data_IF_384175985355
#
_entry.id   IF_384175985355
#
_cell.length_a   1.000
_cell.length_b   1.000
_cell.length_c   1.000
_cell.angle_alpha   90.00
_cell.angle_beta   90.00
_cell.angle_gamma   90.00
#
_symmetry.space_group_name_H-M   'P 1'
#
loop_
_entity.id
_entity.type
_entity.pdbx_description
1 polymer ?
#
# COMPACT_ATOMS: atom_id res chain seq x y z
N UNK A 1 21.55 -13.93 11.80
CA UNK A 1 21.55 -13.40 10.49
C UNK A 1 21.59 -12.33 11.86
N UNK A 2 22.73 -11.04 11.71
CA UNK A 2 22.41 -9.74 12.61
C UNK A 2 21.57 -9.09 11.50
N UNK A 3 20.89 -8.48 12.51
CA UNK A 3 19.51 -7.63 12.73
C UNK A 3 19.99 -6.28 12.54
N UNK A 4 19.54 -5.49 11.26
CA UNK A 4 19.64 -3.91 11.22
C UNK A 4 18.63 -3.15 11.83
N UNK A 5 19.02 -2.37 12.77
CA UNK A 5 18.26 -1.17 13.09
C UNK A 5 18.03 -0.38 11.99
N UNK A 6 16.55 0.20 11.42
CA UNK A 6 16.41 1.43 10.83
C UNK A 6 16.06 2.51 11.36
N UNK A 7 17.08 3.65 10.85
CA UNK A 7 16.99 5.00 11.10
C UNK A 7 16.85 5.67 10.00
N UNK A 8 15.82 7.25 9.74
CA UNK A 8 15.69 7.91 8.63
C UNK A 8 16.86 8.19 7.76
N UNK A 9 17.58 8.09 8.05
CA UNK A 9 18.99 8.39 7.29
C UNK A 9 19.41 6.66 6.36
N UNK A 10 18.94 5.54 7.14
CA UNK A 10 18.77 4.53 6.54
C UNK A 10 18.07 4.70 5.09
N UNK A 11 16.68 4.87 5.62
CA UNK A 11 15.56 5.17 4.90
C UNK A 11 15.58 5.93 3.50
N UNK A 12 16.74 6.96 3.84
CA UNK A 12 16.61 8.22 2.60
C UNK A 12 17.84 7.53 1.30
N UNK A 13 18.51 6.98 2.33
CA UNK A 13 19.79 5.87 0.88
C UNK A 13 19.62 4.77 0.43
N UNK A 14 18.34 3.63 1.43
CA UNK A 14 18.41 2.56 0.82
C UNK A 14 17.17 2.43 -0.31
N UNK A 15 16.65 1.61 -1.02
CA UNK A 15 16.43 0.94 -2.19
C UNK A 15 14.63 0.77 -1.68
N UNK A 16 14.64 -0.41 -0.47
CA UNK A 16 13.52 -1.00 -0.08
C UNK A 16 13.52 -1.41 1.58
N UNK A 17 12.66 -1.53 1.75
CA UNK A 17 12.21 -1.80 3.50
C UNK A 17 10.78 -2.20 3.41
N UNK A 18 10.65 -3.54 3.62
CA UNK A 18 9.72 -4.35 3.34
C UNK A 18 8.94 -4.87 4.97
N UNK A 19 7.82 -4.68 5.14
CA UNK A 19 7.13 -5.08 6.27
C UNK A 19 6.29 -5.97 6.07
N UNK A 20 6.40 -8.10 6.14
CA UNK A 20 5.53 -8.54 5.90
C UNK A 20 5.17 -8.89 7.38
N UNK A 21 4.12 -8.81 8.10
CA UNK A 21 3.73 -9.62 9.31
C UNK A 21 3.04 -11.24 9.27
N UNK A 22 2.38 -11.89 7.67
CA UNK A 22 1.96 -12.85 7.69
C UNK A 22 1.83 -13.88 6.83
N UNK A 23 3.38 -13.85 5.39
CA UNK A 23 3.34 -14.90 4.94
C UNK A 23 5.01 -15.42 4.80
N UNK A 24 5.87 -14.69 5.06
CA UNK A 24 7.09 -14.82 4.81
C UNK A 24 8.46 -14.97 6.11
N UNK A 25 8.16 -13.69 6.52
CA UNK A 25 9.19 -13.67 7.60
C UNK A 25 8.83 -13.51 9.33
N UNK A 26 7.80 -12.80 9.19
CA UNK A 26 7.52 -12.38 10.79
C UNK A 26 8.50 -11.33 11.32
N UNK A 27 8.51 -10.38 10.52
CA UNK A 27 9.19 -8.53 10.74
C UNK A 27 9.43 -8.05 9.48
N UNK A 28 10.66 -7.33 10.00
CA UNK A 28 10.87 -6.50 8.42
C UNK A 28 12.62 -7.04 8.19
N UNK A 29 12.47 -6.91 6.69
CA UNK A 29 13.81 -6.76 5.49
C UNK A 29 13.71 -5.51 4.91
N UNK A 30 15.27 -5.66 5.12
CA UNK A 30 15.76 -4.45 4.03
C UNK A 30 16.55 -5.51 3.34
N UNK A 31 15.98 -4.48 2.03
CA UNK A 31 16.89 -4.84 0.93
C UNK A 31 17.67 -3.80 0.02
N UNK A 32 19.33 -3.92 -0.04
CA UNK A 32 19.84 -3.42 -0.29
C UNK A 32 20.84 -3.54 -1.65
N UNK A 33 20.99 -2.92 -2.02
CA UNK A 33 21.97 -2.62 -3.43
C UNK A 33 21.28 -3.77 -4.56
N UNK A 34 20.58 -3.31 -5.34
CA UNK A 34 19.97 -3.63 -6.52
C UNK A 34 20.92 -3.78 -7.25
N UNK A 35 20.65 -5.44 -7.81
CA UNK A 35 21.41 -5.54 -8.91
C UNK A 35 20.71 -5.54 -10.28
N UNK A 36 19.36 -5.56 -10.64
CA UNK A 36 18.81 -5.56 -12.01
C UNK A 36 17.57 -4.64 -11.33
N UNK A 37 16.61 -3.50 -12.62
CA UNK A 37 15.75 -2.85 -12.37
C UNK A 37 14.73 -3.58 -13.70
N UNK A 38 13.47 -3.27 -13.15
CA UNK A 38 12.41 -3.60 -14.04
C UNK A 38 11.62 -2.40 -14.13
N UNK A 39 11.19 -1.68 -15.36
CA UNK A 39 10.62 -0.52 -15.54
C UNK A 39 9.89 -0.64 -16.65
N UNK A 40 8.44 -0.33 -16.81
CA UNK A 40 7.53 0.19 -17.92
C UNK A 40 6.83 1.44 -17.58
N UNK A 41 6.98 2.13 -18.40
CA UNK A 41 6.69 3.57 -18.93
C UNK A 41 5.29 3.56 -19.64
N UNK A 42 5.25 2.75 -20.34
CA UNK A 42 3.81 2.63 -21.09
C UNK A 42 3.02 1.28 -20.90
N UNK A 43 1.91 1.35 -21.14
CA UNK A 43 1.08 0.48 -20.70
C UNK A 43 1.31 -1.48 -21.35
N UNK A 44 1.79 -0.99 -22.65
CA UNK A 44 2.19 -2.06 -23.59
C UNK A 44 3.50 -3.19 -22.99
N UNK A 45 4.34 -2.36 -22.26
CA UNK A 45 5.55 -2.96 -21.90
C UNK A 45 5.00 -3.61 -20.73
N UNK A 46 3.82 -3.44 -19.94
CA UNK A 46 3.76 -3.73 -18.43
C UNK A 46 3.79 -5.75 -18.45
N UNK A 47 3.37 -5.69 -19.20
CA UNK A 47 2.94 -7.39 -19.26
C UNK A 47 4.67 -8.10 -19.23
N UNK A 48 5.80 -8.17 -20.47
CA UNK A 48 6.80 -8.16 -20.36
C UNK A 48 7.86 -7.77 -19.09
N UNK A 49 7.71 -6.84 -18.95
CA UNK A 49 8.49 -6.23 -17.65
C UNK A 49 7.98 -6.72 -16.73
N UNK A 50 6.99 -7.29 -16.21
CA UNK A 50 6.32 -8.33 -15.07
C UNK A 50 6.88 -9.80 -15.28
N UNK A 51 6.87 -10.20 -16.41
CA UNK A 51 7.88 -11.21 -16.84
C UNK A 51 9.25 -11.37 -16.71
N UNK A 52 9.56 -10.56 -16.90
CA UNK A 52 11.09 -10.11 -16.60
C UNK A 52 11.83 -10.21 -15.07
N UNK A 53 10.47 -9.45 -14.28
CA UNK A 53 10.80 -9.41 -12.97
C UNK A 53 10.34 -10.63 -12.39
N UNK A 54 9.42 -11.59 -12.62
CA UNK A 54 8.97 -12.86 -12.03
C UNK A 54 10.01 -13.74 -12.55
N UNK A 55 10.64 -14.09 -13.85
CA UNK A 55 12.20 -14.82 -13.72
C UNK A 55 12.83 -14.84 -13.32
N UNK A 56 13.51 -13.03 -12.50
CA UNK A 56 14.44 -12.99 -11.80
C UNK A 56 13.84 -13.45 -10.35
N UNK A 57 12.88 -13.25 -9.70
CA UNK A 57 12.75 -14.02 -8.78
C UNK A 57 12.48 -15.72 -8.75
N UNK A 58 12.10 -16.32 -9.99
CA UNK A 58 12.11 -17.48 -9.87
C UNK A 58 13.83 -17.93 -9.58
N UNK A 59 14.76 -17.48 -10.49
CA UNK A 59 16.24 -17.69 -10.60
C UNK A 59 16.95 -17.53 -8.67
N UNK A 60 15.67 -17.10 -8.41
CA UNK A 60 16.34 -16.97 -6.65
C UNK A 60 16.68 -15.61 -5.66
N UNK A 61 16.09 -14.54 -6.99
CA UNK A 61 16.48 -12.82 -6.74
C UNK A 61 15.60 -12.70 -5.45
N UNK A 62 15.53 -11.73 -4.53
CA UNK A 62 14.15 -10.80 -4.43
C UNK A 62 13.89 -10.08 -4.73
N UNK A 63 12.79 -9.57 -5.47
CA UNK A 63 11.97 -8.59 -6.30
C UNK A 63 11.18 -7.89 -5.66
N UNK A 64 11.04 -6.20 -5.46
CA UNK A 64 10.27 -5.77 -4.70
C UNK A 64 10.36 -4.41 -5.76
N UNK A 65 9.36 -3.59 -5.34
CA UNK A 65 8.82 -2.46 -5.76
C UNK A 65 7.07 -2.37 -6.06
N UNK A 66 6.74 -1.26 -7.33
CA UNK A 66 5.54 -1.39 -7.28
C UNK A 66 4.84 -1.26 -8.25
N UNK A 67 3.48 -1.37 -8.49
CA UNK A 67 2.54 -1.65 -9.76
C UNK A 67 1.57 -0.42 -9.77
N UNK A 68 1.85 0.42 -10.88
CA UNK A 68 0.71 1.56 -10.50
C UNK A 68 -1.15 1.23 -10.96
N UNK A 69 -1.91 1.78 -10.24
CA UNK A 69 -3.30 1.52 -10.86
C UNK A 69 -3.52 1.87 -12.52
N UNK A 70 -3.20 2.56 -12.92
CA UNK A 70 -3.20 2.83 -14.64
C UNK A 70 -2.22 1.51 -15.23
N UNK A 71 -1.60 0.59 -14.39
CA UNK A 71 -0.97 -0.45 -15.36
C UNK A 71 -2.70 -1.36 -15.44
N UNK A 72 -3.53 -1.35 -14.84
CA UNK A 72 -4.01 -2.34 -15.23
C UNK A 72 -4.86 -2.59 -16.84
N UNK A 73 -4.61 -1.06 -17.28
CA UNK A 73 -4.54 -0.99 -18.45
C UNK A 73 -3.96 -2.19 -19.21
N UNK A 74 -2.97 -2.59 -19.65
CA UNK A 74 -2.35 -3.90 -20.01
C UNK A 74 -3.20 -5.18 -19.71
N UNK A 75 -4.39 -5.20 -19.00
CA UNK A 75 -4.85 -6.24 -18.32
C UNK A 75 -6.15 -5.85 -19.09
N UNK A 76 -6.43 -5.11 -20.21
CA UNK A 76 -7.73 -4.52 -20.75
C UNK A 76 -8.45 -3.54 -19.60
N UNK A 77 -7.76 -3.74 -18.38
CA UNK A 77 -9.02 -2.56 -17.57
C UNK A 77 -9.31 -1.05 -17.97
N UNK A 78 -10.24 -0.13 -17.56
CA UNK A 78 -10.61 0.86 -18.39
C UNK A 78 -9.92 1.63 -17.32
N UNK A 79 -8.79 2.41 -18.23
CA UNK A 79 -7.98 3.41 -16.83
C UNK A 79 -7.83 4.38 -17.35
N UNK A 80 -7.44 5.81 -16.69
CA UNK A 80 -7.40 6.86 -16.63
C UNK A 80 -6.10 7.30 -17.79
N UNK A 81 -5.52 8.11 -18.75
CA UNK A 81 -3.84 8.33 -18.98
C UNK A 81 -3.07 8.53 -18.06
N UNK A 82 -1.66 7.99 -18.40
CA UNK A 82 -1.12 7.47 -16.77
C UNK A 82 -0.30 9.21 -16.95
N UNK A 83 -0.01 9.37 -15.64
CA UNK A 83 1.06 10.99 -15.57
C UNK A 83 1.90 10.40 -16.62
N UNK A 84 2.28 11.79 -17.40
CA UNK A 84 3.64 11.60 -17.95
C UNK A 84 4.54 11.42 -16.61
N UNK A 85 5.73 11.08 -17.31
CA UNK A 85 7.08 10.89 -16.53
C UNK A 85 7.01 10.39 -15.28
N UNK A 86 6.52 9.25 -14.80
CA UNK A 86 6.22 8.14 -14.01
C UNK A 86 6.06 6.72 -14.75
N UNK A 87 6.88 6.29 -14.00
CA UNK A 87 6.62 4.19 -14.15
C UNK A 87 5.39 3.70 -13.75
N UNK A 88 4.88 3.18 -14.70
CA UNK A 88 3.41 2.40 -14.37
C UNK A 88 4.32 1.00 -13.44
N UNK A 89 5.42 0.71 -13.93
CA UNK A 89 5.59 -0.64 -13.15
C UNK A 89 7.04 0.11 -12.58
N UNK A 90 7.77 -0.36 -11.74
CA UNK A 90 9.36 -0.26 -10.80
C UNK A 90 9.41 -1.19 -10.23
N UNK A 91 10.32 -2.01 -10.04
CA UNK A 91 10.47 -3.12 -9.39
C UNK A 91 11.97 -3.23 -9.23
N UNK A 92 12.74 -3.70 -8.44
CA UNK A 92 14.64 -3.96 -8.27
C UNK A 92 14.43 -5.12 -8.32
N UNK A 93 15.42 -5.82 -8.41
CA UNK A 93 15.90 -7.43 -7.97
C UNK A 93 17.39 -7.50 -6.86
N UNK A 94 17.39 -8.17 -5.67
CA UNK A 94 18.10 -7.94 -4.93
C UNK A 94 18.82 -9.47 -4.39
N UNK A 95 20.07 -9.63 -4.31
CA UNK A 95 20.51 -11.28 -4.02
C UNK A 95 20.30 -11.47 -2.56
N UNK A 96 20.16 -10.40 -2.01
CA UNK A 96 19.76 -11.08 -0.13
C UNK A 96 19.02 -9.92 0.39
N UNK A 97 17.74 -10.21 1.44
CA UNK A 97 17.31 -9.89 2.72
C UNK A 97 17.78 -9.73 3.97
N UNK A 98 17.76 -8.73 4.42
CA UNK A 98 18.33 -8.63 5.77
C UNK A 98 17.14 -8.85 7.23
N UNK A 99 17.52 -9.17 7.88
CA UNK A 99 16.55 -8.96 8.83
C UNK A 99 16.46 -7.56 9.26
N UNK A 100 15.63 -6.92 9.65
CA UNK A 100 15.62 -5.55 9.92
C UNK A 100 14.91 -5.14 11.34
N UNK A 101 14.97 -4.23 12.37
CA UNK A 101 13.99 -3.55 13.44
C UNK A 101 13.57 -2.23 13.29
N UNK A 102 12.64 -2.01 13.47
CA UNK A 102 12.29 -0.64 13.47
C UNK A 102 12.87 -0.04 15.25
N UNK A 103 13.00 1.40 15.13
CA UNK A 103 13.06 1.95 16.24
C UNK A 103 11.88 1.94 17.21
N UNK A 104 12.53 2.22 18.37
CA UNK A 104 11.17 2.60 19.52
C UNK A 104 10.85 4.42 18.76
N UNK A 105 9.63 3.50 18.67
CA UNK A 105 8.78 5.34 17.86
C UNK A 105 8.54 6.75 19.12
N UNK A 106 8.76 6.14 20.21
CA UNK A 106 9.08 7.20 21.43
C UNK A 106 10.65 8.21 20.97
N UNK A 107 11.52 7.19 20.68
CA UNK A 107 12.81 8.12 20.22
C UNK A 107 12.83 8.83 19.10
N UNK A 108 11.82 9.08 18.64
CA UNK A 108 11.41 9.86 16.99
C UNK A 108 11.07 10.70 17.36
N UNK A 109 11.21 12.38 17.02
CA UNK A 109 10.69 13.29 16.72
C UNK A 109 9.43 13.44 16.26
N UNK A 110 8.51 14.08 17.84
CA UNK A 110 6.84 14.50 17.38
C UNK A 110 6.70 15.16 16.39
N UNK A 111 7.86 16.43 15.68
CA UNK A 111 7.88 17.30 14.64
C UNK A 111 7.30 16.35 13.35
N UNK A 112 7.61 15.17 13.59
CA UNK A 112 7.35 14.17 12.65
C UNK A 112 6.29 13.93 11.74
N UNK A 113 5.13 14.39 12.55
CA UNK A 113 3.79 13.76 12.66
C UNK A 113 3.72 15.27 11.13
N UNK A 114 3.52 14.78 9.62
CA UNK A 114 2.84 15.27 8.77
C UNK A 114 1.84 16.21 8.58
N UNK A 115 1.59 17.61 8.51
CA UNK A 115 0.19 18.22 8.55
C UNK A 115 -0.27 18.36 6.89
N UNK A 116 -1.44 18.11 7.07
CA UNK A 116 -2.38 18.27 5.90
C UNK A 116 -2.18 19.94 5.79
N UNK A 117 -1.59 20.41 4.22
CA UNK A 117 -1.82 21.83 3.44
C UNK A 117 -2.89 21.36 2.56
N UNK A 118 -3.01 20.65 1.97
CA UNK A 118 -4.11 21.28 0.76
C UNK A 118 -5.08 19.32 0.29
N UNK A 119 -5.82 20.03 0.44
CA UNK A 119 -6.81 18.36 -0.13
C UNK A 119 -6.69 19.19 -1.85
N UNK A 120 -6.79 17.66 -3.06
CA UNK A 120 -6.89 17.77 -4.06
C UNK A 120 -8.65 18.17 -4.61
N UNK A 121 -9.50 18.09 -3.92
CA UNK A 121 -10.94 18.18 -4.05
C UNK A 121 -11.57 19.01 -2.91
N UNK A 122 -12.37 20.13 -3.03
CA UNK A 122 -12.52 20.86 -1.86
C UNK A 122 -14.26 20.27 -1.54
N UNK A 123 -14.52 19.99 -0.84
CA UNK A 123 -15.87 19.89 -0.05
C UNK A 123 -17.34 20.05 -1.08
N UNK A 124 -17.39 21.36 -1.66
CA UNK A 124 -18.48 21.48 -2.93
C UNK A 124 -18.52 20.19 -3.94
N UNK A 125 -17.16 20.56 -4.50
CA UNK A 125 -16.83 19.48 -5.32
C UNK A 125 -17.17 17.81 -5.19
N UNK A 126 -16.22 17.72 -3.98
CA UNK A 126 -16.65 16.49 -3.79
C UNK A 126 -18.73 15.63 -3.48
N UNK A 127 -18.93 16.80 -2.44
CA UNK A 127 -20.62 16.38 -3.06
C UNK A 127 -21.25 16.07 -4.27
N UNK A 128 -20.64 17.22 -5.03
CA UNK A 128 -21.16 16.91 -7.02
C UNK A 128 -20.63 15.81 -7.04
N UNK A 129 -19.51 15.18 -6.52
CA UNK A 129 -19.18 13.41 -7.43
C UNK A 129 -19.85 12.36 -6.51
N UNK A 130 -19.94 12.92 -4.82
CA UNK A 130 -20.92 11.89 -4.19
C UNK A 130 -22.54 11.53 -4.83
N UNK A 131 -22.79 13.16 -5.06
CA UNK A 131 -23.97 13.31 -5.96
C UNK A 131 -24.43 12.37 -7.42
N UNK A 132 -23.18 12.25 -8.69
CA UNK A 132 -22.98 11.43 -9.42
C UNK A 132 -23.33 10.22 -9.37
N UNK A 133 -22.10 9.63 -8.45
CA UNK A 133 -21.77 8.30 -8.14
C UNK A 133 -23.16 7.67 -7.34
N UNK A 134 -24.11 8.52 -6.85
CA UNK A 134 -25.09 7.67 -5.84
C UNK A 134 -26.08 7.63 -7.17
N UNK A 135 -26.09 8.81 -8.03
CA UNK A 135 -27.05 8.62 -9.60
C UNK A 135 -27.17 7.68 -10.38
N UNK A 136 -25.60 7.22 -10.63
CA UNK A 136 -25.14 6.16 -11.38
C UNK A 136 -25.54 4.43 -11.07
N UNK A 137 -25.11 4.89 -9.52
CA UNK A 137 -25.80 3.24 -8.81
C UNK A 137 -27.13 2.82 -8.61
N UNK A 138 -27.85 4.39 -8.99
CA UNK A 138 -29.11 4.44 -8.63
C UNK A 138 -29.47 3.97 -10.11
N UNK A 139 -29.44 4.07 -11.16
CA UNK A 139 -29.68 3.75 -12.69
C UNK A 139 -28.88 2.06 -12.81
N UNK A 140 -28.33 1.57 -12.27
CA UNK A 140 -27.87 0.38 -12.20
C UNK A 140 -26.58 -0.12 -12.79
N UNK A 141 -25.76 1.64 -13.00
CA UNK A 141 -24.43 1.45 -13.68
C UNK A 141 -23.21 0.57 -13.17
N UNK A 142 -23.75 0.85 -11.88
CA UNK A 142 -22.19 0.43 -10.66
C UNK A 142 -23.13 -0.02 -9.48
N UNK A 143 -22.49 -1.16 -8.92
CA UNK A 143 -22.71 -1.13 -7.68
C UNK A 143 -22.24 -0.82 -6.21
N UNK A 144 -20.73 -0.47 -6.80
CA UNK A 144 -20.39 0.38 -5.85
C UNK A 144 -18.66 0.99 -6.11
N UNK A 145 -18.40 1.97 -5.47
CA UNK A 145 -17.30 3.07 -6.17
C UNK A 145 -16.51 3.32 -5.01
N UNK A 146 -15.58 3.10 -4.72
CA UNK A 146 -14.42 3.82 -3.88
C UNK A 146 -13.86 5.15 -4.50
N UNK A 147 -14.97 6.20 -3.80
CA UNK A 147 -14.17 7.40 -4.36
C UNK A 147 -13.37 8.70 -2.93
N UNK A 148 -11.80 8.74 -3.45
CA UNK A 148 -10.96 8.67 -2.86
C UNK A 148 -10.31 10.46 -3.12
N UNK A 149 -10.04 10.91 -1.83
CA UNK A 149 -9.52 12.54 -2.08
C UNK A 149 -7.59 11.65 -1.80
N UNK A 150 -7.03 13.20 -2.44
CA UNK A 150 -5.86 13.17 -2.68
C UNK A 150 -5.71 14.09 -1.29
N UNK A 151 -4.45 14.58 -0.41
CA UNK A 151 -4.07 15.24 0.90
C UNK A 151 -2.39 15.52 0.41
N UNK A 152 -2.37 17.30 0.36
CA UNK A 152 -0.30 17.47 0.11
C UNK A 152 -0.32 17.34 1.59
N UNK A 153 0.96 17.14 1.92
CA UNK A 153 1.30 17.34 3.80
C UNK A 153 2.74 18.15 3.30
N UNK A 154 2.20 18.81 4.26
CA UNK A 154 3.38 20.05 4.31
C UNK A 154 4.75 19.31 4.32
N UNK A 155 6.05 19.53 4.12
CA UNK A 155 7.21 19.49 4.23
C UNK A 155 8.12 19.09 5.76
N UNK A 156 7.70 18.01 5.38
CA UNK A 156 8.58 17.57 6.61
C UNK A 156 8.93 16.04 6.39
N UNK A 157 10.31 15.42 7.30
CA UNK A 157 11.10 14.36 6.78
C UNK A 157 10.22 13.04 6.92
N UNK A 158 10.18 12.21 5.74
CA UNK A 158 9.53 11.81 5.36
C UNK A 158 9.90 9.97 5.87
N UNK A 159 11.32 9.79 6.11
CA UNK A 159 11.78 8.93 6.77
C UNK A 159 11.36 8.58 8.39
N UNK A 160 11.22 9.78 9.02
CA UNK A 160 10.70 9.94 10.56
C UNK A 160 8.96 9.58 10.47
N UNK A 161 8.99 10.55 9.20
CA UNK A 161 7.13 10.41 9.35
C UNK A 161 6.91 8.97 8.83
N UNK A 162 7.04 7.81 8.35
CA UNK A 162 7.42 6.72 8.11
C UNK A 162 7.44 5.70 9.10
N UNK A 163 8.58 5.78 9.95
CA UNK A 163 9.12 5.00 10.48
C UNK A 163 8.31 5.28 12.31
N UNK A 164 7.58 6.55 12.11
CA UNK A 164 6.87 7.21 13.65
C UNK A 164 5.39 6.14 13.66
N UNK A 165 4.76 6.47 12.11
CA UNK A 165 3.32 5.94 12.19
C UNK A 165 3.11 4.44 11.75
N UNK A 166 4.21 3.60 11.14
CA UNK A 166 4.27 2.06 10.86
C UNK A 166 4.40 1.62 13.16
N UNK A 167 5.62 2.38 13.58
CA UNK A 167 5.79 1.95 14.82
C UNK A 167 4.37 2.25 15.57
N UNK A 168 3.82 2.90 15.38
CA UNK A 168 2.36 3.54 16.06
C UNK A 168 1.26 2.36 15.66
N UNK A 169 0.79 1.94 14.55
CA UNK A 169 -0.22 1.24 13.77
C UNK A 169 0.46 0.04 13.57
N UNK A 170 1.51 -0.49 13.57
CA UNK A 170 1.62 -1.81 13.10
C UNK A 170 1.45 -2.43 11.52
N UNK A 171 1.43 -1.38 10.37
CA UNK A 171 0.33 -2.01 9.34
C UNK A 171 1.23 -3.54 9.08
N UNK A 172 0.33 -4.13 8.80
CA UNK A 172 0.52 -5.94 8.05
C UNK A 172 1.41 -5.55 7.14
N UNK A 173 1.30 -4.71 5.73
CA UNK A 173 2.14 -4.65 4.50
C UNK A 173 2.62 -3.37 4.30
N UNK A 174 3.65 -2.97 5.02
CA UNK A 174 4.07 -1.38 4.81
C UNK A 174 5.16 -1.41 4.02
N UNK A 175 5.74 -0.56 3.00
CA UNK A 175 7.10 -0.91 2.38
C UNK A 175 7.49 0.25 2.39
N UNK A 176 8.46 0.77 2.58
CA UNK A 176 9.31 2.57 2.04
C UNK A 176 10.28 1.46 1.19
N UNK A 177 9.56 2.55 -0.29
CA UNK A 177 11.18 2.19 -1.30
C UNK A 177 11.22 3.90 -1.59
N UNK A 178 12.77 3.96 -2.40
CA UNK A 178 13.29 4.95 -2.90
C UNK A 178 13.66 4.35 -4.33
N UNK A 179 13.10 5.04 -5.30
CA UNK A 179 13.03 4.63 -6.49
C UNK A 179 13.67 5.64 -7.73
N UNK A 180 14.65 6.30 -7.23
CA UNK A 180 15.38 7.63 -7.37
C UNK A 180 14.56 8.73 -8.19
N UNK A 181 13.27 8.26 -8.62
CA UNK A 181 12.55 9.51 -9.58
C UNK A 181 11.25 10.29 -8.64
N UNK A 182 11.10 9.75 -6.42
CA UNK A 182 10.59 9.70 -5.79
C UNK A 182 10.55 8.56 -4.74
N UNK A 183 9.79 8.59 -3.58
CA UNK A 183 9.60 7.88 -2.44
C UNK A 183 8.19 7.53 -2.63
N UNK A 184 8.11 6.25 -1.78
CA UNK A 184 6.48 5.71 -1.46
C UNK A 184 6.82 5.10 -0.32
N UNK A 185 6.01 5.55 0.83
CA UNK A 185 5.88 4.76 2.09
C UNK A 185 4.36 4.71 1.99
N UNK A 186 4.37 3.17 2.27
CA UNK A 186 3.25 2.51 1.91
C UNK A 186 2.37 1.86 3.28
N UNK A 187 1.30 1.98 4.15
CA UNK A 187 0.97 1.05 5.22
C UNK A 187 -0.41 0.79 4.85
N UNK A 188 -0.12 -0.49 4.17
CA UNK A 188 -1.24 -1.10 3.52
C UNK A 188 -1.79 -1.75 4.00
N UNK A 189 -3.05 -1.77 5.04
CA UNK A 189 -4.03 -2.62 5.51
C UNK A 189 -4.31 -4.17 5.38
N UNK A 190 -4.32 -4.08 3.71
CA UNK A 190 -5.27 -5.33 2.56
C UNK A 190 -4.15 -5.99 2.38
N UNK A 191 -3.90 -7.65 1.91
CA UNK A 191 -3.56 -8.19 1.43
C UNK A 191 -4.05 -8.31 -0.10
N UNK A 192 -3.34 -7.76 -1.27
CA UNK A 192 -4.53 -7.79 -2.49
C UNK A 192 -4.48 -9.45 -2.72
N UNK A 193 -2.77 -9.90 -3.23
CA UNK A 193 -2.39 -11.33 -3.83
C UNK A 193 -1.15 -11.52 -3.12
N UNK A 194 -1.29 -12.43 -2.67
CA UNK A 194 0.02 -13.66 -2.16
C UNK A 194 0.11 -15.11 -2.69
N UNK A 195 1.04 -15.70 -3.82
CA UNK A 195 1.42 -16.54 -4.11
C UNK A 195 2.05 -17.41 -3.82
N UNK A 196 2.06 -19.06 -3.35
CA UNK A 196 3.17 -19.59 -3.05
C UNK A 196 2.78 -20.68 -3.45
N UNK A 197 3.57 -21.46 -4.56
CA UNK A 197 3.37 -22.41 -5.16
C UNK A 197 2.27 -22.64 -5.84
N UNK A 198 1.03 -23.95 -5.07
CA UNK A 198 -0.44 -23.83 -6.05
C UNK A 198 -1.24 -23.31 -5.24
N UNK A 199 -1.01 -22.42 -4.10
CA UNK A 199 -1.62 -21.68 -3.23
C UNK A 199 -1.57 -20.64 -3.73
N UNK A 200 -3.24 -20.05 -3.63
CA UNK A 200 -3.38 -18.21 -4.02
C UNK A 200 -4.05 -17.81 -2.60
N UNK A 201 -3.53 -16.74 -2.20
CA UNK A 201 -4.17 -15.85 -0.99
C UNK A 201 -4.73 -14.96 -0.95
N UNK A 202 -5.89 -13.92 -0.90
CA UNK A 202 -6.30 -13.21 -0.49
C UNK A 202 -7.17 -12.77 0.27
N UNK A 203 -6.76 -11.13 0.76
CA UNK A 203 -7.33 -10.95 2.30
C UNK A 203 -8.24 -9.61 2.46
N UNK A 204 -9.24 -9.71 1.54
CA UNK A 204 -10.12 -8.64 1.20
C UNK A 204 -10.78 -7.87 2.39
N UNK A 205 -10.98 -7.10 2.64
CA UNK A 205 -11.57 -6.31 3.99
C UNK A 205 -12.60 -5.37 3.59
N UNK A 206 -13.61 -5.35 4.13
CA UNK A 206 -14.92 -4.19 3.64
C UNK A 206 -15.79 -4.30 5.44
N UNK A 207 -16.31 -3.12 4.97
CA UNK A 207 -16.81 -2.90 6.97
C UNK A 207 -15.52 -2.30 7.85
N UNK A 208 -15.71 -1.11 8.85
CA UNK A 208 -14.68 -0.60 9.09
C UNK A 208 -15.79 0.47 10.15
N UNK A 209 -15.22 -0.14 11.77
CA UNK A 209 -15.05 1.08 12.73
C UNK A 209 -14.03 1.53 13.47
N UNK A 210 -14.05 3.20 14.08
CA UNK A 210 -12.94 3.50 14.58
C UNK A 210 -12.37 2.94 15.75
N UNK A 211 -11.49 2.62 16.03
CA UNK A 211 -10.56 1.93 17.47
C UNK A 211 -11.31 2.85 18.97
N UNK A 212 -12.03 2.12 19.73
CA UNK A 212 -12.65 2.68 20.72
C UNK A 212 -11.52 3.71 21.83
N UNK A 213 -11.65 4.26 22.55
CA UNK A 213 -11.09 5.48 23.53
C UNK A 213 -10.66 4.52 24.70
N UNK A 214 -11.27 3.34 24.71
CA UNK A 214 -11.59 2.49 25.81
C UNK A 214 -11.67 0.84 25.44
N UNK A 215 -10.69 -0.17 26.58
CA UNK A 215 -10.68 -1.55 26.11
C UNK A 215 -12.50 -1.98 26.02
N UNK A 216 -12.98 -1.74 26.71
CA UNK A 216 -14.67 -1.72 26.33
C UNK A 216 -15.25 -1.39 25.50
N UNK A 217 -15.14 0.20 25.20
CA UNK A 217 -15.80 0.83 24.06
C UNK A 217 -15.25 0.11 22.54
N UNK A 218 -13.77 -0.01 22.33
CA UNK A 218 -13.66 -0.89 21.31
C UNK A 218 -13.78 -2.79 20.93
N UNK A 219 -14.17 -3.18 22.14
CA UNK A 219 -15.30 -4.12 21.87
C UNK A 219 -16.35 -4.31 21.51
N UNK A 220 -17.29 -3.13 22.45
CA UNK A 220 -18.55 -2.56 21.71
C UNK A 220 -18.85 -2.24 20.09
N UNK A 221 -17.86 -1.43 20.01
CA UNK A 221 -17.67 -1.20 18.40
C UNK A 221 -17.42 -2.47 17.19
N UNK A 222 -16.15 -3.37 17.76
CA UNK A 222 -16.24 -4.94 17.22
C UNK A 222 -17.38 -5.26 16.79
N UNK A 223 -18.05 -5.43 18.14
CA UNK A 223 -19.53 -6.41 18.18
C UNK A 223 -20.60 -5.91 17.36
N UNK A 224 -20.60 -4.14 17.07
CA UNK A 224 -21.66 -3.33 16.45
C UNK A 224 -20.95 -3.54 14.46
N UNK A 225 -19.70 -3.99 14.68
CA UNK A 225 -19.71 -4.25 13.38
C UNK A 225 -19.57 -5.61 12.58
N UNK A 226 -19.54 -6.56 13.48
CA UNK A 226 -19.87 -8.03 13.31
C UNK A 226 -21.14 -8.51 12.74
N UNK A 227 -21.90 -7.48 13.81
CA UNK A 227 -23.55 -7.95 13.51
C UNK A 227 -24.25 -7.09 12.46
N UNK A 228 -23.57 -6.14 11.79
CA UNK A 228 -24.13 -5.64 11.17
C UNK A 228 -24.53 -5.86 9.83
N UNK A 229 -25.79 -6.32 9.09
CA UNK A 229 -26.04 -7.08 8.39
C UNK A 229 -25.53 -5.83 7.22
N UNK A 230 -25.35 -4.74 6.70
CA UNK A 230 -25.07 -3.76 6.03
C UNK A 230 -23.61 -4.19 5.60
N UNK A 231 -23.05 -4.28 6.45
CA UNK A 231 -21.11 -4.30 6.44
C UNK A 231 -20.97 -5.72 6.12
N UNK A 232 -22.07 -6.93 6.75
CA UNK A 232 -21.58 -8.39 6.17
C UNK A 232 -21.91 -8.64 4.78
N UNK A 233 -23.23 -7.81 4.45
CA UNK A 233 -23.63 -7.89 3.28
C UNK A 233 -22.19 -6.95 1.77
N UNK A 234 -21.73 -6.07 2.59
CA UNK A 234 -20.94 -5.59 1.93
C UNK A 234 -19.12 -6.39 1.93
N UNK A 235 -19.24 -7.22 2.76
CA UNK A 235 -17.90 -8.20 3.25
C UNK A 235 -18.21 -8.93 1.69
N UNK A 236 -19.86 -9.74 1.72
CA UNK A 236 -19.67 -11.38 0.86
C UNK A 236 -19.86 -10.50 -0.32
N UNK A 237 -20.26 -9.69 -0.79
CA UNK A 237 -19.78 -8.83 -1.79
C UNK A 237 -18.39 -8.49 -2.54
N UNK A 238 -17.45 -8.25 -1.41
CA UNK A 238 -16.30 -8.74 -2.15
C UNK A 238 -15.52 -9.52 -2.35
N UNK A 239 -15.50 -10.16 -0.89
CA UNK A 239 -15.25 -11.53 -0.96
C UNK A 239 -15.41 -12.54 -2.65
N UNK A 240 -17.05 -12.50 -2.82
CA UNK A 240 -17.21 -13.42 -4.02
C UNK A 240 -16.78 -12.76 -5.14
N UNK A 241 -16.47 -11.14 -5.51
CA UNK A 241 -15.21 -10.57 -6.63
C UNK A 241 -14.06 -10.91 -6.61
N UNK A 242 -13.49 -11.14 -5.41
CA UNK A 242 -11.76 -11.27 -5.24
C UNK A 242 -11.20 -13.07 -5.37
#
# INVERSE_FOLDING_TARGET
MPTVLITPTLLQNQICFLCDYNHLTHGYLLLSHPSLFFVAHAIDDVPSVLSRAQLAAQQGHWVAGFITYEAGGAFGLPVVPPAQNRPLVWMAAFDSAQRAVLPDPMTLSQQAMGKISRLNVDFTQYQKDLEKILQAIGRGETYQVNHTVAANIAPCNPGELFLHLQGLHRFPYGAWLNFGEGMIASFSPELFIAADHDQIVTAPIKGTRPRGASVTEDYRLARALEVSEKDQAEHVMIVDMA
#
